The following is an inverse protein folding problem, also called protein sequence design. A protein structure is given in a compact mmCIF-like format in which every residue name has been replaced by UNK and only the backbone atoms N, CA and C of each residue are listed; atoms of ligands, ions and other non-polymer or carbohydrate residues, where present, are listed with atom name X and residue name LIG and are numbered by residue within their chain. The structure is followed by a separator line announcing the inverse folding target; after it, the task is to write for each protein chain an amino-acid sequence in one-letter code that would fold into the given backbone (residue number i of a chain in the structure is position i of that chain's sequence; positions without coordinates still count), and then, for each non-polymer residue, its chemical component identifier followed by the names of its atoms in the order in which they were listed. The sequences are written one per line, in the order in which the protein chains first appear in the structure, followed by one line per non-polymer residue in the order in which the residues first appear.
data_IF_629408932684
#
_entry.id   IF_629408932684
#
_cell.length_a   1.000
_cell.length_b   1.000
_cell.length_c   1.000
_cell.angle_alpha   90.00
_cell.angle_beta   90.00
_cell.angle_gamma   90.00
#
_symmetry.space_group_name_H-M   'P 1'
#
loop_
_entity.id
_entity.type
_entity.pdbx_description
1 polymer ?
#
# COMPACT_ATOMS: atom_id res chain seq x y z
N UNK A 1 17.37 30.62 -11.22
CA UNK A 1 17.12 29.78 -12.41
C UNK A 1 15.42 30.35 -13.20
N UNK A 2 15.80 30.64 -14.72
CA UNK A 2 14.87 31.51 -15.64
C UNK A 2 14.21 30.22 -16.15
N UNK A 3 12.68 30.31 -16.36
CA UNK A 3 12.22 29.58 -17.15
C UNK A 3 11.63 30.20 -18.28
N UNK A 4 12.17 30.13 -19.35
CA UNK A 4 11.42 30.47 -20.54
C UNK A 4 9.94 29.62 -21.24
N UNK A 5 9.25 30.31 -20.44
CA UNK A 5 7.62 29.11 -21.51
C UNK A 5 7.31 29.96 -22.46
N UNK A 6 7.74 28.94 -23.52
CA UNK A 6 7.27 29.33 -25.20
C UNK A 6 6.08 29.21 -24.90
N UNK A 7 5.29 30.26 -25.97
CA UNK A 7 4.61 30.12 -26.44
C UNK A 7 3.26 28.65 -26.59
N UNK A 8 2.22 28.14 -26.05
CA UNK A 8 1.80 27.52 -26.49
C UNK A 8 1.19 27.17 -27.94
N UNK A 9 1.00 26.24 -28.65
CA UNK A 9 0.47 26.19 -30.06
C UNK A 9 -0.73 26.03 -29.59
N UNK A 10 -1.53 26.92 -30.72
CA UNK A 10 -3.12 26.73 -31.09
C UNK A 10 -3.27 26.32 -32.29
N UNK A 11 -3.98 25.32 -32.36
CA UNK A 11 -4.36 24.73 -33.78
C UNK A 11 -4.82 25.52 -35.24
N UNK A 12 -5.09 26.91 -34.17
CA UNK A 12 -5.92 28.12 -35.29
C UNK A 12 -4.30 28.92 -35.99
N UNK A 13 -3.48 28.23 -35.47
CA UNK A 13 -2.34 29.41 -35.82
C UNK A 13 -1.62 28.80 -37.18
N UNK A 14 -1.35 29.92 -37.64
CA UNK A 14 -1.21 30.28 -39.34
C UNK A 14 0.59 29.35 -39.09
N UNK A 15 1.05 28.84 -38.39
CA UNK A 15 2.89 28.06 -38.42
C UNK A 15 2.83 27.07 -39.26
N UNK A 16 3.32 27.64 -40.33
CA UNK A 16 3.38 26.90 -41.61
C UNK A 16 4.11 26.04 -41.38
N UNK A 17 5.60 26.21 -40.71
CA UNK A 17 6.42 25.45 -40.64
C UNK A 17 6.33 24.20 -39.41
N UNK A 18 5.66 24.85 -38.21
CA UNK A 18 5.52 23.69 -36.78
C UNK A 18 4.44 23.06 -37.39
N UNK A 19 3.21 23.02 -38.06
CA UNK A 19 1.90 22.45 -38.18
C UNK A 19 2.43 20.88 -38.78
N UNK A 20 3.44 20.71 -39.92
CA UNK A 20 3.28 19.61 -40.13
C UNK A 20 4.26 18.67 -39.12
N UNK A 21 5.06 19.03 -38.20
CA UNK A 21 6.21 18.52 -37.00
C UNK A 21 5.18 18.12 -36.25
N UNK A 22 3.68 19.05 -35.87
CA UNK A 22 3.06 18.35 -34.34
C UNK A 22 1.91 17.73 -35.15
N UNK A 23 1.36 17.89 -36.72
CA UNK A 23 0.64 16.67 -36.92
C UNK A 23 1.89 15.45 -37.12
N UNK A 24 2.95 15.13 -37.25
CA UNK A 24 3.75 13.59 -37.33
C UNK A 24 3.92 13.47 -35.33
N UNK A 25 4.16 14.40 -35.26
CA UNK A 25 4.10 13.65 -33.17
C UNK A 25 3.10 13.40 -32.73
N UNK A 26 1.85 14.44 -33.53
CA UNK A 26 0.45 14.09 -33.03
C UNK A 26 -0.26 13.07 -33.17
N UNK A 27 0.52 12.09 -34.36
CA UNK A 27 -0.24 11.01 -35.75
C UNK A 27 -1.12 11.36 -35.92
N UNK A 28 -1.28 12.63 -36.85
CA UNK A 28 -2.67 12.94 -37.27
C UNK A 28 -1.95 13.29 -38.99
N UNK A 29 -3.14 12.89 -39.71
CA UNK A 29 -2.94 13.35 -41.28
C UNK A 29 -2.52 14.77 -41.45
N UNK A 30 -0.98 14.70 -42.47
CA UNK A 30 -0.85 15.41 -42.83
C UNK A 30 -1.34 16.53 -43.76
N UNK A 31 -2.01 18.02 -43.32
CA UNK A 31 -2.99 18.87 -43.89
C UNK A 31 -2.46 19.55 -44.95
N UNK A 32 -0.53 19.51 -45.15
CA UNK A 32 0.40 20.18 -45.95
C UNK A 32 1.39 19.17 -46.28
N UNK A 33 2.21 19.46 -47.31
CA UNK A 33 3.29 18.46 -47.65
C UNK A 33 4.59 18.98 -46.51
N UNK A 34 4.43 17.43 -45.83
CA UNK A 34 5.91 17.81 -44.65
C UNK A 34 7.28 17.80 -44.89
N UNK A 35 8.17 18.62 -44.75
CA UNK A 35 9.80 18.49 -45.29
C UNK A 35 9.95 17.07 -44.92
N UNK A 36 11.28 16.82 -46.21
CA UNK A 36 11.85 15.91 -46.34
C UNK A 36 12.27 14.71 -45.35
N UNK A 37 12.64 15.74 -44.13
CA UNK A 37 13.43 14.84 -42.75
C UNK A 37 11.54 14.36 -42.11
N UNK A 38 10.19 15.09 -41.92
CA UNK A 38 9.19 14.01 -41.40
C UNK A 38 8.83 13.16 -42.43
N UNK A 39 9.23 13.23 -43.57
CA UNK A 39 8.98 12.23 -44.46
C UNK A 39 9.49 10.99 -44.41
N UNK A 40 10.81 10.88 -44.25
CA UNK A 40 11.79 9.81 -43.64
C UNK A 40 11.58 9.61 -42.48
N UNK A 41 11.68 10.16 -41.67
CA UNK A 41 10.82 9.49 -39.85
C UNK A 41 9.55 9.20 -40.32
N UNK A 42 8.56 9.27 -41.54
CA UNK A 42 7.51 9.08 -41.36
C UNK A 42 7.72 7.06 -42.10
N UNK A 43 8.41 7.06 -42.50
CA UNK A 43 8.98 6.29 -43.34
C UNK A 43 9.35 5.03 -42.25
N UNK A 44 10.03 5.52 -41.81
CA UNK A 44 11.05 4.54 -40.43
C UNK A 44 9.38 3.98 -39.83
N UNK A 45 8.27 4.90 -39.51
CA UNK A 45 7.54 4.67 -38.89
C UNK A 45 6.65 3.48 -39.11
N UNK A 46 6.88 3.70 -41.04
CA UNK A 46 5.80 2.57 -41.42
C UNK A 46 5.82 1.26 -41.23
N UNK A 47 5.89 0.24 -40.69
CA UNK A 47 6.21 -0.69 -39.82
C UNK A 47 5.87 -1.77 -41.28
N UNK A 48 5.37 -1.52 -42.45
CA UNK A 48 5.37 -2.43 -43.78
C UNK A 48 6.23 -2.24 -44.40
N UNK A 49 7.25 -1.34 -44.47
CA UNK A 49 8.43 -0.86 -45.07
C UNK A 49 9.88 -1.64 -44.45
N UNK A 50 9.30 -1.88 -42.89
CA UNK A 50 10.80 -2.50 -42.34
C UNK A 50 10.89 -3.70 -42.93
N UNK A 51 12.10 -4.25 -42.51
CA UNK A 51 13.25 -5.45 -42.83
C UNK A 51 12.34 -6.50 -42.04
N UNK A 52 12.43 -8.52 -42.57
CA UNK A 52 12.13 -9.00 -41.58
C UNK A 52 12.80 -9.07 -40.01
N UNK A 53 14.45 -8.45 -40.32
CA UNK A 53 14.92 -8.26 -38.69
C UNK A 53 14.57 -7.10 -37.74
N UNK A 54 14.38 -6.56 -38.34
CA UNK A 54 13.47 -4.82 -37.63
C UNK A 54 12.40 -5.85 -37.07
N UNK A 55 11.51 -6.28 -37.76
CA UNK A 55 9.97 -6.90 -37.12
C UNK A 55 10.32 -7.24 -36.06
N UNK A 56 11.27 -8.31 -36.30
CA UNK A 56 11.85 -9.63 -35.25
C UNK A 56 12.35 -8.93 -34.17
N UNK A 57 13.36 -8.00 -34.55
CA UNK A 57 14.10 -7.41 -33.33
C UNK A 57 13.02 -6.39 -32.46
N UNK A 58 11.96 -5.51 -33.02
CA UNK A 58 10.61 -5.07 -32.21
C UNK A 58 10.07 -6.06 -31.83
N UNK A 59 9.32 -6.67 -32.38
CA UNK A 59 8.85 -7.99 -31.39
C UNK A 59 9.55 -8.59 -30.25
N UNK A 60 10.45 -9.09 -30.32
CA UNK A 60 11.54 -9.73 -29.10
C UNK A 60 11.62 -8.63 -28.02
N UNK A 61 12.03 -7.28 -28.88
CA UNK A 61 11.35 -6.26 -27.33
C UNK A 61 10.26 -5.95 -26.96
N UNK A 62 9.30 -5.91 -27.66
CA UNK A 62 7.83 -5.62 -27.22
C UNK A 62 7.39 -7.32 -25.95
N UNK A 63 8.04 -8.29 -26.50
CA UNK A 63 7.75 -9.65 -26.13
C UNK A 63 8.51 -9.24 -24.35
N UNK A 64 9.55 -9.13 -24.33
CA UNK A 64 11.03 -8.60 -23.11
C UNK A 64 10.21 -7.98 -22.48
N UNK A 65 9.34 -6.63 -22.63
CA UNK A 65 9.11 -5.58 -22.18
C UNK A 65 7.79 -6.39 -21.26
N UNK A 66 6.76 -6.65 -21.87
CA UNK A 66 5.68 -7.65 -21.58
C UNK A 66 6.17 -8.84 -20.46
N UNK A 67 7.28 -9.47 -20.42
CA UNK A 67 8.00 -10.47 -19.97
C UNK A 67 8.01 -9.44 -18.58
N UNK A 68 8.59 -8.36 -18.52
CA UNK A 68 9.53 -7.75 -17.54
C UNK A 68 8.13 -6.98 -16.60
N UNK A 69 7.09 -6.81 -17.01
CA UNK A 69 6.28 -5.66 -16.72
C UNK A 69 5.33 -7.23 -15.70
N UNK A 70 5.39 -8.32 -16.81
CA UNK A 70 4.58 -9.28 -15.74
C UNK A 70 5.21 -10.07 -14.98
N UNK A 71 6.47 -9.70 -14.54
CA UNK A 71 7.66 -10.51 -13.49
C UNK A 71 7.57 -9.17 -12.36
N UNK A 72 7.25 -7.73 -12.73
CA UNK A 72 7.01 -6.63 -12.46
C UNK A 72 5.78 -7.19 -11.21
N UNK A 73 4.74 -7.10 -11.69
CA UNK A 73 3.35 -7.53 -11.34
C UNK A 73 3.58 -8.76 -10.26
N UNK A 74 3.95 -9.94 -11.41
CA UNK A 74 3.84 -11.19 -9.72
C UNK A 74 4.86 -11.13 -8.45
N UNK A 75 5.73 -9.81 -8.94
CA UNK A 75 6.72 -10.06 -7.85
C UNK A 75 6.07 -8.96 -7.07
N UNK A 76 5.34 -8.11 -7.41
CA UNK A 76 4.74 -7.17 -5.88
C UNK A 76 3.20 -7.94 -5.35
N UNK A 77 2.37 -8.78 -6.39
CA UNK A 77 1.59 -9.62 -6.16
C UNK A 77 2.05 -10.63 -4.51
N UNK A 78 3.16 -11.16 -4.87
CA UNK A 78 4.06 -11.86 -3.93
C UNK A 78 4.77 -11.44 -2.32
N UNK A 79 5.03 -9.80 -2.93
CA UNK A 79 5.38 -8.95 -1.33
C UNK A 79 3.98 -8.76 -0.74
N UNK A 80 2.95 -8.33 -1.42
CA UNK A 80 1.40 -7.93 -0.94
C UNK A 80 1.36 -9.08 -0.12
N UNK A 81 1.35 -10.52 -0.28
CA UNK A 81 0.71 -11.51 0.20
C UNK A 81 1.38 -11.71 0.92
N UNK A 82 3.03 -11.82 0.80
CA UNK A 82 3.91 -11.90 2.40
C UNK A 82 3.71 -11.13 3.22
N UNK A 83 3.49 -9.91 2.98
CA UNK A 83 3.54 -8.85 4.05
C UNK A 83 2.10 -8.50 4.96
N UNK A 84 0.64 -9.13 3.76
CA UNK A 84 -0.47 -9.19 4.99
C UNK A 84 -0.38 -10.40 5.38
N UNK A 85 0.18 -11.46 5.43
CA UNK A 85 0.17 -13.17 5.89
C UNK A 85 1.10 -12.51 7.51
N UNK A 86 1.97 -11.81 7.23
CA UNK A 86 2.87 -11.78 8.32
C UNK A 86 2.49 -10.79 9.14
N UNK A 87 1.65 -9.55 8.73
CA UNK A 87 1.03 -8.46 9.21
C UNK A 87 0.22 -9.08 10.17
N UNK A 88 -0.22 -10.36 9.25
CA UNK A 88 -1.76 -10.93 10.36
C UNK A 88 -1.32 -11.57 11.45
N UNK A 89 -0.04 -12.61 10.81
CA UNK A 89 0.30 -13.74 11.86
C UNK A 89 1.18 -12.61 13.19
N UNK A 90 1.62 -12.17 12.86
CA UNK A 90 2.46 -11.09 14.11
C UNK A 90 0.91 -9.97 14.60
N UNK A 91 0.01 -9.78 14.24
CA UNK A 91 -0.92 -8.84 14.71
C UNK A 91 -1.68 -10.23 15.78
N UNK A 92 -1.73 -11.39 15.34
CA UNK A 92 -2.57 -11.86 16.23
C UNK A 92 -1.98 -13.04 17.46
N UNK A 93 -0.50 -12.89 16.88
CA UNK A 93 0.21 -13.16 18.18
C UNK A 93 0.35 -12.54 19.39
N UNK A 94 0.43 -10.96 19.33
CA UNK A 94 0.85 -9.99 20.32
C UNK A 94 -0.75 -9.34 20.38
N UNK A 95 -1.90 -9.74 19.81
CA UNK A 95 -3.06 -9.57 20.23
C UNK A 95 -3.19 -10.61 21.56
N UNK A 96 -2.88 -11.93 20.95
CA UNK A 96 -3.52 -12.63 21.81
C UNK A 96 -2.35 -13.06 23.14
N UNK A 97 -0.99 -12.87 23.11
CA UNK A 97 0.36 -12.19 24.25
C UNK A 97 -0.26 -11.13 25.42
N UNK A 98 -0.77 -10.35 24.85
CA UNK A 98 -0.89 -9.14 25.44
C UNK A 98 -2.27 -9.81 26.47
N UNK A 99 -3.52 -10.25 25.80
CA UNK A 99 -5.03 -10.65 26.12
C UNK A 99 -4.55 -11.63 27.05
N UNK A 100 -3.93 -12.42 27.16
CA UNK A 100 -3.36 -13.81 27.97
C UNK A 100 -2.58 -12.97 29.09
N UNK A 101 -1.58 -11.76 28.97
CA UNK A 101 -1.13 -11.46 29.87
C UNK A 101 -2.20 -10.73 31.12
N UNK A 102 -3.16 -9.96 30.54
CA UNK A 102 -3.90 -9.26 30.93
C UNK A 102 -4.87 -10.08 31.74
N UNK A 103 -5.59 -10.78 31.26
CA UNK A 103 -6.71 -11.62 31.81
C UNK A 103 -5.91 -12.80 32.72
N UNK A 104 -4.59 -13.02 32.89
CA UNK A 104 -3.66 -13.46 33.87
C UNK A 104 -3.79 -12.57 35.16
N UNK A 105 -3.58 -11.61 34.82
CA UNK A 105 -3.30 -10.28 35.97
C UNK A 105 -4.56 -10.10 36.28
N UNK A 106 -5.63 -9.93 35.74
CA UNK A 106 -7.49 -9.86 36.35
C UNK A 106 -7.60 -10.78 36.90
N UNK A 107 -7.37 -12.20 36.29
CA UNK A 107 -8.04 -13.32 37.09
C UNK A 107 -7.33 -13.55 38.49
N UNK A 108 -6.32 -12.61 38.55
CA UNK A 108 -5.33 -13.04 39.69
C UNK A 108 -5.68 -12.45 41.04
N UNK A 109 -5.93 -10.77 40.66
CA UNK A 109 -6.72 -9.80 41.50
C UNK A 109 -7.87 -10.49 41.76
N UNK A 110 -8.93 -10.79 41.08
CA UNK A 110 -10.38 -11.23 40.99
C UNK A 110 -10.24 -12.71 41.98
N UNK A 111 -9.14 -13.56 41.56
CA UNK A 111 -9.20 -14.61 42.51
C UNK A 111 -8.57 -14.40 44.00
N UNK A 112 -7.78 -13.50 44.05
CA UNK A 112 -6.94 -13.03 45.33
C UNK A 112 -8.27 -12.36 45.93
N UNK A 113 -9.09 -11.69 45.14
CA UNK A 113 -10.63 -10.68 46.25
C UNK A 113 -11.44 -11.70 46.56
N UNK A 114 -11.98 -13.04 45.77
CA UNK A 114 -12.48 -14.01 46.35
C UNK A 114 -12.24 -14.72 47.06
N UNK A 115 -10.79 -15.06 47.34
CA UNK A 115 -10.31 -15.59 48.77
C UNK A 115 -10.81 -14.91 49.92
N UNK A 116 -10.15 -14.04 50.05
CA UNK A 116 -10.74 -12.73 51.04
C UNK A 116 -11.81 -12.58 51.12
N UNK A 117 -12.79 -12.71 49.76
CA UNK A 117 -14.14 -12.79 50.63
C UNK A 117 -14.64 -14.08 51.78
N UNK A 118 -14.51 -15.39 50.77
CA UNK A 118 -14.69 -16.53 51.42
C UNK A 118 -13.85 -16.35 53.01
N UNK A 119 -12.79 -16.03 53.19
CA UNK A 119 -11.96 -16.53 54.46
C UNK A 119 -12.79 -15.49 55.37
N UNK A 120 -12.97 -14.17 55.10
CA UNK A 120 -14.09 -13.40 55.93
C UNK A 120 -15.75 -14.09 56.50
N UNK A 121 -16.26 -14.43 55.11
CA UNK A 121 -17.61 -15.54 55.30
C UNK A 121 -17.29 -16.80 56.29
N UNK A 122 -15.93 -16.96 56.30
CA UNK A 122 -15.88 -18.20 57.21
C UNK A 122 -15.52 -18.00 58.47
N UNK A 123 -15.07 -16.55 58.91
CA UNK A 123 -15.40 -16.03 60.10
C UNK A 123 -13.36 -16.01 59.67
N UNK A 124 -12.38 -16.13 59.51
CA UNK A 124 -11.28 -16.36 59.71
C UNK A 124 -10.13 -15.18 59.95
N UNK A 125 -11.04 -14.14 58.98
CA UNK A 125 -10.13 -13.08 59.03
C UNK A 125 -11.36 -11.60 59.25
N UNK A 126 -11.22 -10.67 59.90
CA UNK A 126 -12.26 -9.22 59.80
C UNK A 126 -12.17 -8.75 58.17
N UNK A 127 -13.54 -8.08 58.22
CA UNK A 127 -13.19 -7.39 57.18
C UNK A 127 -12.18 -5.63 57.23
N UNK A 128 -11.90 -5.40 58.42
CA UNK A 128 -10.72 -4.60 58.19
C UNK A 128 -9.42 -4.99 57.92
N UNK A 129 -8.98 -6.81 57.98
CA UNK A 129 -7.61 -6.39 57.87
C UNK A 129 -7.45 -7.40 56.34
N UNK A 130 -9.41 -7.77 55.35
CA UNK A 130 -9.20 -7.92 54.01
C UNK A 130 -9.10 -7.05 53.38
N UNK A 131 -10.03 -5.86 53.76
CA UNK A 131 -10.07 -4.30 52.58
C UNK A 131 -8.56 -4.02 52.92
N UNK A 132 -7.42 -3.53 53.83
CA UNK A 132 -6.03 -3.34 54.03
C UNK A 132 -5.22 -4.06 53.13
N UNK A 133 -5.16 -5.40 52.92
CA UNK A 133 -4.50 -6.43 52.08
C UNK A 133 -5.04 -5.87 50.74
N UNK A 134 -6.57 -5.89 50.20
CA UNK A 134 -6.82 -5.20 48.80
C UNK A 134 -6.69 -4.00 48.49
N UNK A 135 -5.84 -3.03 49.24
CA UNK A 135 -5.92 -1.65 48.91
C UNK A 135 -7.24 -0.86 49.16
N UNK A 136 -8.64 -1.57 49.49
CA UNK A 136 -9.90 -0.82 49.45
C UNK A 136 -10.50 -0.22 50.52
N UNK A 137 -11.47 0.52 50.88
CA UNK A 137 -12.04 1.34 51.98
C UNK A 137 -12.76 -0.32 52.67
N UNK A 138 -13.13 0.05 53.99
CA UNK A 138 -13.73 -1.38 54.49
C UNK A 138 -15.23 -1.24 53.98
N UNK A 139 -15.55 0.09 53.93
CA UNK A 139 -17.37 0.20 53.75
C UNK A 139 -17.18 -0.15 52.17
N UNK A 140 -16.33 0.11 51.01
CA UNK A 140 -16.34 -0.74 49.55
C UNK A 140 -16.15 -2.51 49.34
N UNK A 141 -15.01 -3.09 50.64
CA UNK A 141 -14.93 -4.43 51.07
C UNK A 141 -16.67 -5.23 51.46
N UNK A 142 -16.97 -4.29 52.38
CA UNK A 142 -18.26 -5.29 53.55
C UNK A 142 -19.58 -4.86 52.45
N UNK A 143 -19.49 -4.02 51.08
CA UNK A 143 -20.32 -3.87 49.85
C UNK A 143 -20.90 -4.97 49.10
N UNK A 144 -19.26 -5.85 49.06
CA UNK A 144 -18.74 -6.87 48.32
C UNK A 144 -19.09 -8.62 48.81
N UNK A 145 -19.96 -8.19 49.82
CA UNK A 145 -19.49 -9.59 50.79
C UNK A 145 -20.88 -9.81 51.02
#
# INVERSE_FOLDING_TARGET
MAFLELKKYRETSKDEVRKPWLEFFGNKPFTQEPERAISQADQLLDYKSWSEEDRKMFSQLRMREEQALLAQDYALEQAEEKGLERGRAEGLEQGLERGLERGKVEGREEGKLFAFLDMVRQGLLTPEVASQQLGMTVAEFEALL
#
